data_IF_566648207085
#
_entry.id   IF_566648207085
#
_cell.length_a   1.000
_cell.length_b   1.000
_cell.length_c   1.000
_cell.angle_alpha   90.00
_cell.angle_beta   90.00
_cell.angle_gamma   90.00
#
_symmetry.space_group_name_H-M   'P 1'
#
loop_
_entity.id
_entity.type
_entity.pdbx_description
1 polymer ?
#
# COMPACT_ATOMS: atom_id res chain seq x y z
N UNK A 1 -0.41 -29.68 7.40
CA UNK A 1 -1.06 -28.63 6.59
C UNK A 1 -1.11 -27.29 6.99
N UNK A 2 0.17 -27.10 6.85
CA UNK A 2 0.82 -25.62 7.20
C UNK A 2 -0.45 -24.20 6.57
N UNK A 3 -0.61 -23.66 6.81
CA UNK A 3 -1.22 -22.52 6.21
C UNK A 3 -0.35 -21.71 5.78
N UNK A 4 -0.08 -22.05 4.09
CA UNK A 4 1.50 -21.53 3.78
C UNK A 4 0.99 -19.55 4.44
N UNK A 5 2.46 -18.89 4.52
CA UNK A 5 2.70 -17.79 4.81
C UNK A 5 2.20 -16.73 3.91
N UNK A 6 2.19 -17.35 2.39
CA UNK A 6 1.54 -16.61 0.96
C UNK A 6 0.09 -16.36 1.10
N UNK A 7 -0.32 -17.67 1.72
CA UNK A 7 -1.88 -17.76 1.36
C UNK A 7 -2.78 -16.99 2.10
N UNK A 8 -1.67 -16.66 3.53
CA UNK A 8 -2.65 -15.96 4.72
C UNK A 8 -2.48 -14.21 4.11
N UNK A 9 -1.42 -14.08 3.05
CA UNK A 9 -1.04 -12.73 3.25
C UNK A 9 -2.14 -12.34 1.99
N UNK A 10 -1.99 -13.17 0.90
CA UNK A 10 -3.24 -13.40 0.54
C UNK A 10 -4.59 -12.62 0.25
N UNK A 11 -5.29 -13.68 1.85
CA UNK A 11 -6.47 -13.59 1.69
C UNK A 11 -6.76 -12.54 2.89
N UNK A 12 -5.75 -11.87 3.61
CA UNK A 12 -5.30 -10.55 4.33
C UNK A 12 -5.85 -9.40 3.37
N UNK A 13 -4.94 -9.52 2.13
CA UNK A 13 -4.94 -8.23 0.97
C UNK A 13 -6.55 -8.49 0.50
N UNK A 14 -6.94 -8.99 0.22
CA UNK A 14 -8.33 -9.56 -0.53
C UNK A 14 -9.24 -9.09 0.36
N UNK A 15 -9.12 -9.71 1.46
CA UNK A 15 -10.23 -8.76 2.74
C UNK A 15 -9.78 -7.33 2.65
N UNK A 16 -8.62 -6.95 3.06
CA UNK A 16 -8.38 -5.13 2.90
C UNK A 16 -9.01 -4.37 1.35
N UNK A 17 -9.01 -5.21 0.46
CA UNK A 17 -9.35 -4.54 -0.61
C UNK A 17 -10.90 -4.78 -0.93
N UNK A 18 -11.69 -5.70 -0.50
CA UNK A 18 -12.76 -5.27 0.24
C UNK A 18 -13.43 -4.28 0.60
N UNK A 19 -13.01 -3.85 1.66
CA UNK A 19 -13.23 -2.93 2.78
C UNK A 19 -12.56 -2.32 2.43
N UNK A 20 -11.81 -1.86 1.17
CA UNK A 20 -11.31 -0.14 0.78
C UNK A 20 -12.49 0.20 0.10
N UNK A 21 -13.09 -0.51 -1.03
CA UNK A 21 -14.03 -0.51 -2.00
C UNK A 21 -15.22 0.01 -0.96
N UNK A 22 -15.31 -0.03 0.32
CA UNK A 22 -16.49 -0.27 0.62
C UNK A 22 -16.57 1.03 1.71
N UNK A 23 -15.14 1.63 1.40
CA UNK A 23 -14.63 3.16 2.31
C UNK A 23 -14.23 2.70 3.55
N UNK A 24 -14.31 1.48 4.30
CA UNK A 24 -13.81 0.91 5.96
C UNK A 24 -12.35 0.99 5.92
N UNK A 25 -11.92 2.26 5.77
CA UNK A 25 -10.32 2.18 5.50
C UNK A 25 -9.65 2.11 6.60
N UNK A 26 -10.11 2.72 7.98
CA UNK A 26 -9.37 1.74 9.56
C UNK A 26 -8.96 0.50 9.06
N UNK A 27 -10.00 -0.34 9.08
CA UNK A 27 -10.00 -1.83 8.69
C UNK A 27 -9.32 -2.83 7.41
N UNK A 28 -9.26 -1.64 6.23
CA UNK A 28 -8.46 -1.74 5.40
C UNK A 28 -6.89 -2.16 5.75
N UNK A 29 -6.74 -1.17 6.60
CA UNK A 29 -4.91 -0.74 6.74
C UNK A 29 -4.80 -1.55 7.45
N UNK A 30 -5.87 -2.25 9.06
CA UNK A 30 -5.46 -3.07 9.15
C UNK A 30 -5.11 -4.57 8.69
N UNK A 31 -5.90 -5.01 7.50
CA UNK A 31 -5.87 -6.03 6.86
C UNK A 31 -4.42 -6.26 6.03
N UNK A 32 -4.33 -4.94 5.85
CA UNK A 32 -3.20 -4.76 4.45
C UNK A 32 -2.01 -4.46 5.35
N UNK A 33 -1.66 -4.24 6.54
CA UNK A 33 -0.69 -4.40 7.93
C UNK A 33 -0.70 -6.22 8.35
N UNK A 34 -1.88 -6.48 8.47
CA UNK A 34 -1.33 -8.45 8.56
C UNK A 34 -0.83 -8.89 7.57
N UNK A 35 -1.72 -8.65 5.95
CA UNK A 35 -0.88 -8.82 4.83
C UNK A 35 0.88 -9.12 4.92
N UNK A 36 1.24 -8.08 5.42
CA UNK A 36 2.41 -7.20 5.25
C UNK A 36 3.19 -8.30 6.64
N UNK A 37 2.68 -8.26 7.18
CA UNK A 37 3.41 -9.21 8.79
C UNK A 37 3.37 -11.02 8.22
N UNK A 38 1.95 -11.31 7.72
CA UNK A 38 2.05 -12.78 7.47
C UNK A 38 3.17 -12.80 5.69
N UNK A 39 3.41 -12.35 4.97
CA UNK A 39 4.76 -12.43 3.74
C UNK A 39 4.67 -10.72 3.29
N UNK A 40 6.05 -10.10 4.06
CA UNK A 40 7.03 -9.27 3.62
C UNK A 40 7.38 -8.91 2.39
N UNK A 41 7.55 -9.65 1.51
CA UNK A 41 7.87 -9.99 0.28
C UNK A 41 6.65 -10.11 -1.09
N UNK A 42 5.44 -9.87 -0.65
CA UNK A 42 4.38 -9.48 -0.92
C UNK A 42 4.24 -7.95 -1.24
N UNK A 43 4.39 -7.20 -1.90
CA UNK A 43 4.50 -5.98 -2.48
C UNK A 43 3.11 -5.33 -2.73
N UNK A 44 1.91 -5.90 -3.06
CA UNK A 44 0.66 -5.95 -3.53
C UNK A 44 0.11 -4.34 -2.08
N UNK A 45 0.02 -5.39 -0.90
CA UNK A 45 -0.30 -4.74 0.74
C UNK A 45 0.31 -3.51 1.19
N UNK A 46 1.46 -3.07 0.27
CA UNK A 46 2.02 -2.06 0.67
C UNK A 46 1.31 -1.45 -0.10
N UNK A 47 1.35 -1.45 -1.49
CA UNK A 47 0.66 -0.48 -2.92
C UNK A 47 -0.46 -0.39 -2.06
N UNK A 48 -1.52 -0.75 -1.79
CA UNK A 48 -2.93 -0.62 -1.20
C UNK A 48 -2.92 0.02 -0.13
N UNK A 49 -1.55 -0.10 0.95
CA UNK A 49 -1.61 0.78 1.93
C UNK A 49 -1.49 1.97 1.79
N UNK A 50 -0.29 1.96 0.57
CA UNK A 50 0.15 3.50 0.42
C UNK A 50 -1.58 4.14 -0.29
N UNK A 51 -1.75 3.47 -1.32
CA UNK A 51 -3.09 4.05 -1.43
C UNK A 51 -3.87 4.93 -0.57
N UNK A 52 -3.96 4.24 0.63
CA UNK A 52 -5.00 4.94 1.47
C UNK A 52 -4.33 5.65 2.44
N UNK A 53 -2.64 5.89 2.54
CA UNK A 53 -2.09 6.65 3.09
C UNK A 53 -1.54 7.75 2.43
N UNK A 54 -1.94 7.96 1.24
CA UNK A 54 -1.63 8.98 0.05
C UNK A 54 -1.05 10.53 0.81
N UNK A 55 -2.48 11.21 1.52
CA UNK A 55 -1.88 12.20 1.91
C UNK A 55 -1.11 12.43 3.19
N UNK A 56 -0.69 10.88 3.88
CA UNK A 56 -0.51 10.81 5.19
C UNK A 56 1.49 10.64 5.49
N UNK A 57 1.30 9.36 4.30
CA UNK A 57 2.76 8.88 4.68
C UNK A 57 3.04 7.58 3.61
N UNK A 58 2.37 7.87 1.95
CA UNK A 58 2.59 7.05 1.47
C UNK A 58 3.73 6.98 0.50
N UNK A 59 4.48 7.54 0.57
CA UNK A 59 5.86 7.46 0.13
C UNK A 59 6.36 6.45 0.09
N UNK A 60 6.26 6.13 1.65
CA UNK A 60 7.62 4.55 1.88
C UNK A 60 6.51 3.58 1.71
N UNK A 61 5.30 3.59 1.78
CA UNK A 61 4.76 2.37 1.02
C UNK A 61 5.24 2.22 -0.33
N UNK A 62 4.99 2.70 -1.29
CA UNK A 62 5.61 2.56 -2.46
C UNK A 62 6.30 2.43 -2.76
N UNK A 63 7.62 3.11 -2.19
CA UNK A 63 9.07 3.00 -2.28
C UNK A 63 9.22 1.44 -1.77
N UNK A 64 8.79 0.78 -0.73
CA UNK A 64 8.52 -0.47 -0.83
C UNK A 64 8.17 -1.29 -1.78
N UNK A 65 7.11 -1.19 -2.00
CA UNK A 65 6.33 -2.16 -3.11
C UNK A 65 7.68 -2.19 -4.53
N UNK A 66 7.93 -0.88 -4.43
CA UNK A 66 8.86 -0.87 -5.98
C UNK A 66 10.20 -1.83 -5.60
N UNK A 67 10.69 -1.86 -4.63
CA UNK A 67 12.01 -2.32 -3.88
C UNK A 67 11.61 -4.15 -4.50
N UNK A 68 10.18 -4.40 -3.54
CA UNK A 68 10.20 -5.65 -3.72
C UNK A 68 9.63 -5.89 -5.65
N UNK A 69 8.92 -5.25 -6.29
CA UNK A 69 8.83 -5.70 -7.51
C UNK A 69 9.12 -3.95 -8.30
N UNK A 70 9.98 -3.76 -8.84
CA UNK A 70 10.55 -2.69 -9.85
C UNK A 70 10.26 -2.19 -10.93
N UNK A 71 8.74 -3.47 -11.46
CA UNK A 71 7.82 -3.02 -12.53
C UNK A 71 7.04 -3.04 -12.32
N UNK A 72 6.16 -2.80 -10.99
CA UNK A 72 4.53 -2.63 -10.19
C UNK A 72 4.39 -1.25 -11.02
N UNK A 73 4.25 -0.82 -12.23
CA UNK A 73 3.48 0.38 -12.79
C UNK A 73 2.80 1.14 -11.76
N UNK A 74 1.73 0.92 -11.55
CA UNK A 74 0.76 1.90 -10.73
C UNK A 74 1.46 2.15 -9.39
N UNK A 75 2.29 1.45 -8.90
CA UNK A 75 3.26 1.87 -7.32
C UNK A 75 4.15 3.54 -7.94
N UNK A 76 4.49 3.21 -9.10
CA UNK A 76 5.83 3.97 -9.74
C UNK A 76 4.87 5.44 -9.63
N UNK A 77 3.93 5.19 -10.87
CA UNK A 77 3.22 6.72 -11.04
C UNK A 77 2.34 6.96 -9.65
N UNK A 78 2.12 6.55 -8.60
CA UNK A 78 1.46 6.77 -7.04
C UNK A 78 2.43 7.59 -6.74
N UNK A 79 3.71 7.05 -6.57
CA UNK A 79 4.98 7.72 -6.30
C UNK A 79 5.30 8.93 -7.01
N UNK A 80 5.24 9.04 -8.04
CA UNK A 80 5.75 9.85 -8.62
C UNK A 80 4.21 11.81 -8.43
N UNK A 81 3.08 11.03 -8.39
CA UNK A 81 1.85 11.96 -8.27
C UNK A 81 2.37 11.96 -6.80
N UNK A 82 2.81 11.54 -5.91
CA UNK A 82 3.00 11.81 -4.33
C UNK A 82 3.75 12.56 -4.31
N UNK A 83 4.99 12.66 -4.78
CA UNK A 83 5.92 13.67 -4.97
C UNK A 83 5.77 14.78 -5.61
N UNK A 84 4.89 15.13 -6.62
CA UNK A 84 4.59 15.83 -7.27
C UNK A 84 3.63 17.12 -6.26
N UNK A 85 3.07 16.31 -5.70
CA UNK A 85 1.30 16.75 -4.90
C UNK A 85 2.18 17.33 -3.52
N UNK A 86 3.24 16.61 -2.72
CA UNK A 86 4.77 17.20 -1.96
C UNK A 86 4.66 18.80 -2.51
N UNK A 87 5.84 18.58 -3.37
CA UNK A 87 6.92 19.87 -3.97
C UNK A 87 5.10 21.18 -4.94
N UNK A 88 4.22 20.72 -5.04
CA UNK A 88 3.16 21.58 -4.52
C UNK A 88 2.85 22.52 -3.85
N UNK A 89 2.01 21.29 -2.58
CA UNK A 89 2.11 22.20 -1.28
C UNK A 89 2.95 23.18 -0.80
N UNK A 90 4.41 22.60 -0.89
CA UNK A 90 5.91 23.63 -0.54
C UNK A 90 5.48 24.85 -1.12
N UNK A 91 5.48 24.71 -2.49
CA UNK A 91 5.51 25.59 -3.54
C UNK A 91 4.02 26.95 -3.17
N UNK A 92 3.00 26.50 -2.65
CA UNK A 92 1.98 27.59 -2.24
C UNK A 92 2.03 27.50 -0.73
N UNK A 93 3.42 27.11 -0.05
CA UNK A 93 3.45 28.05 1.11
C UNK A 93 2.85 27.30 2.58
N UNK A 94 2.53 25.88 2.50
CA UNK A 94 2.02 25.06 3.44
C UNK A 94 2.99 24.59 4.29
#
# INVERSE_FOLDING_TARGET
>A
MTCDAGDLAVAFNNRGQIKYFRVDFYEALDDYTAAIKANNLFEVPFYNRGLIRYRLDAEKDFKKALELNCNFEDAKLSLKQTILDWEYKIKRGY
#
